data_IF_020689183787
#
_entry.id   IF_020689183787
#
_cell.length_a   1.000
_cell.length_b   1.000
_cell.length_c   1.000
_cell.angle_alpha   90.00
_cell.angle_beta   90.00
_cell.angle_gamma   90.00
#
_symmetry.space_group_name_H-M   'P 1'
#
loop_
_entity.id
_entity.type
_entity.pdbx_description
1 polymer ?
#
# COMPACT_ATOMS: atom_id res chain seq x y z
N UNK A 1 2.73 53.49 -35.14
CA UNK A 1 3.95 52.57 -35.30
C UNK A 1 3.86 51.79 -33.63
N UNK A 2 4.57 52.85 -32.77
CA UNK A 2 4.73 52.80 -31.58
C UNK A 2 3.63 52.48 -30.49
N UNK A 3 2.56 52.90 -30.68
CA UNK A 3 1.22 52.36 -30.20
C UNK A 3 1.43 50.52 -30.39
N UNK A 4 1.74 50.21 -31.37
CA UNK A 4 1.10 48.83 -31.71
C UNK A 4 2.48 47.97 -30.54
N UNK A 5 3.54 48.39 -30.94
CA UNK A 5 4.86 48.18 -30.37
C UNK A 5 4.50 48.07 -28.77
N UNK A 6 4.45 49.18 -28.35
CA UNK A 6 3.46 49.40 -26.53
C UNK A 6 3.02 48.32 -26.28
N UNK A 7 1.58 47.84 -26.93
CA UNK A 7 0.40 46.94 -26.56
C UNK A 7 1.32 45.78 -27.24
N UNK A 8 1.84 45.30 -27.93
CA UNK A 8 2.56 44.27 -27.72
C UNK A 8 3.65 44.13 -26.57
N UNK A 9 4.17 45.18 -26.53
CA UNK A 9 4.99 44.54 -25.36
C UNK A 9 4.11 44.30 -23.88
N UNK A 10 3.25 44.98 -23.79
CA UNK A 10 2.25 44.90 -22.67
C UNK A 10 1.63 43.43 -22.59
N UNK A 11 0.98 43.17 -23.55
CA UNK A 11 0.51 41.64 -23.62
C UNK A 11 1.55 40.79 -23.58
N UNK A 12 2.63 40.99 -24.37
CA UNK A 12 3.80 39.53 -23.90
C UNK A 12 4.24 39.84 -22.87
N UNK A 13 4.23 40.82 -22.10
CA UNK A 13 5.11 40.73 -20.13
C UNK A 13 3.36 39.85 -19.50
N UNK A 14 2.24 40.64 -19.93
CA UNK A 14 0.99 39.71 -19.18
C UNK A 14 0.99 38.54 -19.89
N UNK A 15 1.47 38.10 -21.06
CA UNK A 15 1.04 36.90 -21.84
C UNK A 15 2.14 35.96 -20.74
N UNK A 16 3.74 36.27 -20.76
CA UNK A 16 4.16 35.94 -19.57
C UNK A 16 4.25 35.73 -18.17
N UNK A 17 4.03 36.20 -17.75
CA UNK A 17 3.28 36.32 -16.32
C UNK A 17 2.16 34.99 -16.16
N UNK A 18 0.91 35.08 -17.19
CA UNK A 18 0.23 33.89 -17.31
C UNK A 18 1.07 32.29 -17.14
N UNK A 19 2.18 32.48 -18.15
CA UNK A 19 2.37 31.15 -18.45
C UNK A 19 3.36 30.90 -17.18
N UNK A 20 4.23 31.79 -16.74
CA UNK A 20 4.53 31.14 -15.48
C UNK A 20 4.02 30.93 -14.47
N UNK A 21 2.59 31.36 -14.64
CA UNK A 21 1.78 31.54 -13.16
C UNK A 21 1.25 29.63 -13.48
N UNK A 22 0.75 29.57 -14.60
CA UNK A 22 0.42 27.97 -14.73
C UNK A 22 1.82 27.16 -15.01
N UNK A 23 2.21 27.26 -15.06
CA UNK A 23 3.54 27.06 -15.33
C UNK A 23 4.03 26.08 -13.69
N UNK A 24 3.57 27.35 -12.89
CA UNK A 24 4.07 27.15 -11.31
C UNK A 24 2.95 26.13 -10.74
N UNK A 25 1.18 26.24 -11.11
CA UNK A 25 0.47 25.38 -10.57
C UNK A 25 0.81 24.06 -11.20
N UNK A 26 1.40 24.00 -12.24
CA UNK A 26 1.22 22.64 -12.94
C UNK A 26 2.11 21.84 -12.96
N UNK A 27 3.61 22.63 -12.36
CA UNK A 27 4.36 21.90 -11.61
C UNK A 27 4.18 21.28 -10.18
N UNK A 28 3.32 22.12 -9.63
CA UNK A 28 2.63 21.73 -7.93
C UNK A 28 1.85 20.54 -8.11
N UNK A 29 0.85 20.80 -9.31
CA UNK A 29 -0.30 19.24 -9.92
C UNK A 29 1.04 18.13 -10.02
N UNK A 30 1.81 18.28 -10.88
CA UNK A 30 3.17 16.83 -11.52
C UNK A 30 3.61 16.58 -9.91
N UNK A 31 4.20 17.52 -9.18
CA UNK A 31 4.91 16.99 -7.75
C UNK A 31 4.18 15.88 -6.92
N UNK A 32 2.51 16.35 -6.92
CA UNK A 32 1.81 16.17 -6.34
C UNK A 32 1.17 14.90 -7.09
N UNK A 33 1.28 14.33 -8.18
CA UNK A 33 0.87 13.49 -8.61
C UNK A 33 2.30 12.08 -8.58
N UNK A 34 3.18 12.87 -8.96
CA UNK A 34 4.51 12.11 -8.64
C UNK A 34 4.37 11.39 -7.21
N UNK A 35 4.76 12.03 -6.45
CA UNK A 35 4.57 11.75 -4.65
C UNK A 35 3.37 10.70 -4.51
N UNK A 36 2.31 11.28 -4.88
CA UNK A 36 0.96 10.06 -4.74
C UNK A 36 1.58 8.93 -5.95
N UNK A 37 2.29 9.07 -7.00
CA UNK A 37 2.49 7.52 -7.14
C UNK A 37 3.68 6.70 -7.13
N UNK A 38 4.04 7.36 -6.74
CA UNK A 38 5.18 6.64 -5.76
C UNK A 38 4.90 6.14 -4.58
N UNK A 39 3.75 6.44 -3.75
CA UNK A 39 3.40 6.25 -2.26
C UNK A 39 2.53 4.97 -2.45
N UNK A 40 1.80 5.09 -3.98
CA UNK A 40 1.05 4.05 -4.07
C UNK A 40 1.48 2.53 -5.17
N UNK A 41 2.95 2.93 -5.43
CA UNK A 41 3.64 1.66 -5.57
C UNK A 41 4.61 1.33 -4.70
N UNK A 42 4.74 2.03 -4.23
CA UNK A 42 5.37 1.57 -2.47
C UNK A 42 4.27 0.26 -1.78
N UNK A 43 2.98 1.00 -1.32
CA UNK A 43 2.07 0.14 -1.07
C UNK A 43 1.57 -0.94 -1.56
N UNK A 44 1.87 -0.87 -3.28
CA UNK A 44 1.30 -1.70 -3.96
C UNK A 44 2.54 -3.00 -3.81
N UNK A 45 3.88 -3.19 -3.74
CA UNK A 45 4.81 -3.78 -3.14
C UNK A 45 4.71 -4.53 -1.74
N UNK A 46 4.12 -3.27 -1.04
CA UNK A 46 3.76 -4.03 0.58
C UNK A 46 2.48 -4.66 0.71
N UNK A 47 1.81 -4.92 -0.40
CA UNK A 47 0.46 -5.19 -0.78
C UNK A 47 0.56 -6.82 -1.17
N UNK A 48 1.40 -7.18 -2.02
CA UNK A 48 2.14 -7.87 -2.69
C UNK A 48 3.06 -9.07 -2.02
N UNK A 49 3.34 -8.12 -0.92
CA UNK A 49 4.40 -9.01 0.15
C UNK A 49 3.42 -9.72 0.95
N UNK A 50 2.64 -8.60 1.44
CA UNK A 50 0.99 -9.41 2.28
C UNK A 50 0.42 -10.61 1.76
N UNK A 51 -0.01 -10.19 0.74
CA UNK A 51 -0.39 -11.66 -0.02
C UNK A 51 0.35 -12.89 0.17
N UNK A 52 1.50 -12.70 -0.10
CA UNK A 52 2.94 -13.75 -0.11
C UNK A 52 3.28 -14.44 1.40
N UNK A 53 2.93 -13.33 2.45
CA UNK A 53 2.57 -13.98 4.03
C UNK A 53 1.58 -14.13 4.30
N UNK A 54 0.43 -14.12 3.90
CA UNK A 54 -1.03 -14.53 4.07
C UNK A 54 -1.07 -15.79 3.10
N UNK A 55 -0.55 -16.33 1.97
CA UNK A 55 -0.59 -17.56 1.51
C UNK A 55 0.29 -18.63 2.50
N UNK A 56 1.84 -17.85 2.58
CA UNK A 56 2.21 -18.74 3.42
C UNK A 56 1.88 -19.14 5.01
N UNK A 57 1.49 -18.29 5.63
CA UNK A 57 0.52 -18.63 6.67
C UNK A 57 -0.68 -19.70 6.66
N UNK A 58 -1.48 -19.62 5.38
CA UNK A 58 -2.58 -20.45 4.86
C UNK A 58 -2.09 -21.92 4.90
N UNK A 59 -0.54 -21.65 4.27
CA UNK A 59 0.23 -23.28 3.64
C UNK A 59 0.26 -23.97 5.01
N UNK A 60 1.05 -22.56 6.03
CA UNK A 60 0.97 -23.69 7.25
C UNK A 60 -0.27 -23.88 7.55
N UNK A 61 -1.20 -23.33 8.03
CA UNK A 61 -2.06 -23.72 8.54
C UNK A 61 -3.16 -25.16 7.76
N UNK A 62 -2.58 -25.54 6.65
CA UNK A 62 -3.27 -26.51 5.99
C UNK A 62 -2.12 -27.58 6.53
N UNK A 63 -0.64 -27.15 6.64
CA UNK A 63 0.33 -28.40 7.04
C UNK A 63 0.54 -28.51 8.61
N UNK A 64 -0.07 -27.70 8.86
CA UNK A 64 -0.13 -27.89 10.64
C UNK A 64 1.34 -27.43 11.14
N UNK A 65 1.88 -26.68 10.57
CA UNK A 65 2.99 -25.87 10.94
C UNK A 65 2.83 -24.36 11.14
N UNK A 66 4.18 -23.96 11.82
CA UNK A 66 4.09 -23.13 12.61
C UNK A 66 4.61 -21.46 11.43
N UNK A 67 3.46 -20.57 11.30
CA UNK A 67 3.43 -19.68 10.36
C UNK A 67 4.52 -18.82 10.93
N UNK A 68 5.29 -17.82 10.21
CA UNK A 68 5.99 -16.49 10.62
C UNK A 68 5.11 -15.03 10.66
N UNK A 69 4.97 -14.63 11.64
CA UNK A 69 3.64 -14.01 12.68
C UNK A 69 4.42 -12.45 12.06
N UNK A 70 6.03 -12.09 12.29
CA UNK A 70 6.37 -11.09 12.35
C UNK A 70 7.31 -10.56 11.51
N UNK A 71 7.26 -9.63 10.45
CA UNK A 71 7.78 -9.47 9.47
C UNK A 71 8.78 -7.49 9.67
N UNK A 72 9.89 -7.17 9.47
CA UNK A 72 10.19 -6.55 9.43
C UNK A 72 10.16 -5.22 8.13
N UNK A 73 11.03 -4.13 8.17
CA UNK A 73 10.41 -3.36 6.91
C UNK A 73 11.08 -3.96 5.15
N UNK A 74 11.43 -5.17 5.46
CA UNK A 74 12.00 -5.38 3.95
C UNK A 74 10.93 -7.09 3.98
N UNK A 75 10.62 -7.10 4.57
CA UNK A 75 9.28 -8.23 4.70
C UNK A 75 10.02 -9.90 4.93
N UNK A 76 11.64 -9.41 5.61
CA UNK A 76 12.34 -10.47 6.26
C UNK A 76 11.22 -10.95 8.08
N UNK A 77 11.51 -12.20 8.17
CA UNK A 77 11.06 -12.87 9.30
C UNK A 77 12.24 -11.89 10.40
N UNK A 78 10.89 -11.60 11.37
CA UNK A 78 11.69 -10.68 12.76
C UNK A 78 10.62 -11.05 14.17
N UNK A 79 11.56 -10.37 15.05
CA UNK A 79 10.59 -10.79 16.39
C UNK A 79 9.57 -9.15 16.47
N UNK A 80 8.77 -10.16 17.21
CA UNK A 80 7.60 -9.35 17.72
C UNK A 80 8.10 -7.54 17.87
N UNK A 81 9.37 -7.22 18.67
CA UNK A 81 10.18 -5.62 19.02
C UNK A 81 10.13 -5.23 17.94
N UNK A 82 10.93 -5.50 16.68
CA UNK A 82 11.31 -5.03 15.57
C UNK A 82 10.37 -5.29 14.19
N UNK A 83 9.01 -6.03 14.90
CA UNK A 83 8.23 -6.02 13.50
C UNK A 83 7.25 -5.02 13.04
N UNK A 84 7.93 -4.20 11.76
CA UNK A 84 6.61 -3.70 11.26
C UNK A 84 5.60 -4.08 10.05
N UNK A 85 5.59 -5.03 10.31
CA UNK A 85 4.21 -6.11 9.61
C UNK A 85 3.90 -7.14 10.81
N UNK A 86 3.10 -7.49 10.78
CA UNK A 86 2.21 -8.56 11.53
C UNK A 86 0.74 -9.45 10.91
N UNK A 87 1.15 -10.42 11.18
CA UNK A 87 -0.05 -11.20 10.94
C UNK A 87 -0.76 -11.84 12.04
N UNK A 88 -2.21 -11.54 11.69
CA UNK A 88 -2.66 -11.97 12.58
C UNK A 88 -4.28 -13.33 12.13
N UNK A 89 -4.53 -14.56 12.70
CA UNK A 89 -4.82 -15.39 12.64
C UNK A 89 -6.19 -15.71 13.76
N UNK A 90 -7.10 -15.56 12.77
CA UNK A 90 -8.62 -16.03 14.07
C UNK A 90 -9.32 -17.31 13.27
N UNK A 91 -9.28 -18.09 13.84
CA UNK A 91 -10.20 -19.59 13.72
C UNK A 91 -11.29 -19.81 14.23
N UNK A 92 -12.35 -20.15 13.15
CA UNK A 92 -14.22 -20.33 13.44
C UNK A 92 -14.01 -21.82 13.34
N UNK A 93 -14.81 -22.52 14.31
CA UNK A 93 -15.16 -24.01 14.12
C UNK A 93 -16.42 -23.88 13.95
N UNK A 94 -16.93 -24.53 12.77
CA UNK A 94 -18.55 -25.11 12.37
C UNK A 94 -18.54 -26.01 11.74
N UNK A 95 -19.52 -26.68 12.11
CA UNK A 95 -20.28 -27.66 10.60
C UNK A 95 -19.11 -28.71 10.64
N UNK A 96 -17.95 -28.64 11.26
CA UNK A 96 -17.00 -29.56 10.73
C UNK A 96 -16.08 -29.14 9.63
N UNK A 97 -16.16 -27.52 10.03
CA UNK A 97 -14.91 -27.08 9.06
C UNK A 97 -14.31 -25.86 9.58
N UNK A 98 -13.33 -25.96 9.53
CA UNK A 98 -12.57 -25.06 10.40
C UNK A 98 -11.95 -23.67 9.84
N UNK A 99 -12.42 -22.55 10.16
CA UNK A 99 -12.31 -21.13 9.04
C UNK A 99 -11.30 -20.29 9.43
N UNK A 100 -10.49 -20.16 8.85
CA UNK A 100 -9.31 -18.90 9.67
C UNK A 100 -9.43 -17.93 8.50
N UNK A 101 -9.26 -17.18 9.32
CA UNK A 101 -9.27 -15.56 8.65
C UNK A 101 -7.60 -15.09 9.10
N UNK A 102 -7.19 -14.93 8.06
CA UNK A 102 -5.55 -14.07 7.96
C UNK A 102 -5.42 -12.74 7.41
N UNK A 103 -4.75 -11.83 8.40
CA UNK A 103 -4.89 -10.59 8.21
C UNK A 103 -3.43 -10.32 8.16
N UNK A 104 -3.23 -9.02 7.49
CA UNK A 104 -1.53 -9.27 7.32
C UNK A 104 -1.56 -7.37 7.56
N UNK A 105 -1.37 -7.00 8.74
CA UNK A 105 -1.23 -6.01 9.46
C UNK A 105 -0.22 -5.18 9.13
N UNK A 106 -0.03 -3.99 9.55
CA UNK A 106 1.22 -2.82 9.45
C UNK A 106 1.00 -2.44 11.00
N UNK A 107 2.71 -2.03 12.03
CA UNK A 107 2.81 -1.66 13.28
C UNK A 107 1.46 -0.67 13.59
N UNK A 108 1.34 0.29 12.56
CA UNK A 108 0.01 0.97 13.17
C UNK A 108 -1.58 0.50 13.14
N UNK A 109 -1.61 -0.92 12.45
CA UNK A 109 -2.81 -1.62 12.59
C UNK A 109 -3.75 -1.44 11.24
N UNK A 110 -2.90 -1.05 10.36
CA UNK A 110 -3.57 -0.84 9.38
C UNK A 110 -4.12 -1.85 8.34
N UNK A 111 -4.69 -2.60 8.02
CA UNK A 111 -5.07 -3.99 7.14
C UNK A 111 -4.56 -4.25 5.60
N UNK A 112 -3.73 -4.24 5.23
CA UNK A 112 -3.20 -4.46 3.87
C UNK A 112 -3.44 -5.74 3.29
N UNK A 113 -4.09 -6.75 3.82
CA UNK A 113 -4.59 -8.10 3.04
C UNK A 113 -5.36 -8.76 4.38
N UNK A 114 -6.62 -9.52 3.57
CA UNK A 114 -7.07 -10.48 4.38
C UNK A 114 -7.46 -11.21 3.63
N UNK A 115 -7.00 -13.02 4.04
CA UNK A 115 -7.51 -14.13 2.99
C UNK A 115 -8.24 -14.64 4.17
N UNK A 116 -9.16 -15.51 3.50
CA UNK A 116 -9.82 -16.51 4.46
C UNK A 116 -9.67 -18.14 3.76
N UNK A 117 -9.10 -19.21 5.30
CA UNK A 117 -8.94 -20.33 4.12
C UNK A 117 -10.28 -21.17 5.11
N UNK A 118 -10.35 -22.33 4.69
CA UNK A 118 -11.24 -22.96 5.24
C UNK A 118 -10.51 -24.72 4.78
N UNK A 119 -10.94 -25.17 6.35
CA UNK A 119 -10.29 -26.53 6.31
C UNK A 119 -11.29 -27.49 6.69
N UNK A 120 -11.34 -28.94 6.14
CA UNK A 120 -12.20 -30.23 7.11
C UNK A 120 -11.88 -30.34 8.02
N UNK A 121 -12.37 -29.83 9.47
CA UNK A 121 -11.91 -30.09 10.99
C UNK A 121 -11.70 -31.87 11.02
N UNK A 122 -11.07 -31.87 11.74
CA UNK A 122 -10.88 -33.36 12.36
C UNK A 122 -12.28 -33.41 13.25
N UNK A 123 -13.08 -33.68 13.76
CA UNK A 123 -14.52 -33.86 14.30
C UNK A 123 -13.75 -35.24 15.33
N UNK A 124 -12.75 -35.15 16.13
CA UNK A 124 -12.51 -36.02 17.54
C UNK A 124 -13.62 -36.10 18.50
#
# INVERSE_FOLDING_TARGET
MKKRIASGYGITLFEIVIVIGFFAVFSAVFVRLFLSAHSNAARSVDVSRAVVAAENAAECFKSGAEPTLYYDDEWRAAKQANAAFHVTRDDDAADGVVTETIAVETAKGETLYTLTVKKAGVVD
#
